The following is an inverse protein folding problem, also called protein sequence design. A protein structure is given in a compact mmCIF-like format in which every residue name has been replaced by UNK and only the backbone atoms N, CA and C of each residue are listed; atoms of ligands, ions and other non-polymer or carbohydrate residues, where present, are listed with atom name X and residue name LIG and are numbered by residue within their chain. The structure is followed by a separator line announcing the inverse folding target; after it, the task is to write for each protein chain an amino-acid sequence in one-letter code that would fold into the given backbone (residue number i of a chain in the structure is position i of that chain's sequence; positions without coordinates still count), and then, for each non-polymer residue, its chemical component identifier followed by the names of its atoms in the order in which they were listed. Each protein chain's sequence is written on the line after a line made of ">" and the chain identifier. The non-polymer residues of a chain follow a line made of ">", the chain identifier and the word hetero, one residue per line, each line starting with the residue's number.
data_IF_754086155732
#
_entry.id   IF_754086155732
#
_cell.length_a   1.000
_cell.length_b   1.000
_cell.length_c   1.000
_cell.angle_alpha   90.00
_cell.angle_beta   90.00
_cell.angle_gamma   90.00
#
_symmetry.space_group_name_H-M   'P 1'
#
loop_
_entity.id
_entity.type
_entity.pdbx_description
1 polymer ?
#
# COMPACT_ATOMS: atom_id res chain seq x y z
N UNK A 1 2.97 -11.66 22.73
CA UNK A 1 2.10 -12.12 21.77
C UNK A 1 2.83 -12.71 21.15
N UNK A 2 3.00 -13.73 20.29
CA UNK A 2 3.87 -14.69 18.62
C UNK A 2 2.90 -13.40 17.47
N UNK A 3 4.06 -12.42 17.02
CA UNK A 3 3.30 -11.65 16.11
C UNK A 3 3.75 -12.26 14.67
N UNK A 4 3.65 -13.70 14.17
CA UNK A 4 3.47 -13.92 13.32
C UNK A 4 2.81 -12.96 12.35
N UNK A 5 2.95 -12.41 11.15
CA UNK A 5 2.26 -12.51 10.14
C UNK A 5 1.23 -12.65 9.81
N UNK A 6 -0.04 -11.99 9.43
CA UNK A 6 -1.42 -13.28 9.17
C UNK A 6 -1.48 -12.84 7.67
N UNK A 7 -2.01 -14.24 7.47
CA UNK A 7 -2.38 -14.44 6.06
C UNK A 7 -3.80 -13.26 5.77
N UNK A 8 -3.88 -12.54 4.82
CA UNK A 8 -5.15 -11.74 4.01
C UNK A 8 -5.77 -12.40 2.86
N UNK A 9 -6.95 -12.96 2.94
CA UNK A 9 -7.49 -13.18 1.98
C UNK A 9 -8.88 -12.83 1.50
N UNK A 10 -9.32 -12.50 0.47
CA UNK A 10 -10.30 -12.19 -0.20
C UNK A 10 -10.91 -13.56 -1.17
N UNK A 11 -12.47 -13.68 -0.88
CA UNK A 11 -12.90 -15.12 -1.82
C UNK A 11 -13.88 -13.90 -2.51
N UNK A 12 -13.93 -13.93 -3.72
CA UNK A 12 -14.88 -13.60 -4.66
C UNK A 12 -15.71 -12.22 -3.90
N UNK A 13 -15.02 -11.32 -3.67
CA UNK A 13 -16.11 -10.38 -2.74
C UNK A 13 -16.55 -9.24 -3.86
N UNK A 14 -17.69 -8.99 -3.52
CA UNK A 14 -18.58 -8.16 -4.53
C UNK A 14 -18.95 -6.79 -3.98
N UNK A 15 -19.12 -5.36 -4.15
CA UNK A 15 -19.64 -4.23 -3.41
C UNK A 15 -20.08 -3.18 -4.15
N UNK A 16 -21.24 -2.65 -3.48
CA UNK A 16 -22.00 -1.80 -4.63
C UNK A 16 -22.21 -0.82 -3.53
N UNK A 17 -21.61 0.59 -4.06
CA UNK A 17 -22.56 1.84 -3.41
C UNK A 17 -23.77 2.76 -3.76
N UNK A 18 -24.42 3.23 -2.92
CA UNK A 18 -25.55 3.26 -3.32
C UNK A 18 -25.51 4.45 -4.03
N UNK A 19 -25.94 5.48 -4.78
CA UNK A 19 -25.74 6.72 -5.68
C UNK A 19 -27.22 7.27 -6.11
N UNK A 20 -27.29 8.40 -5.45
CA UNK A 20 -28.65 9.14 -5.75
C UNK A 20 -28.35 9.46 -7.31
N UNK A 21 -29.08 9.62 -8.47
CA UNK A 21 -29.16 10.27 -9.18
C UNK A 21 -30.50 10.97 -9.41
N UNK A 22 -30.36 12.40 -10.38
CA UNK A 22 -31.46 13.38 -10.36
C UNK A 22 -31.84 12.84 -11.59
N UNK A 23 -32.90 12.12 -12.02
CA UNK A 23 -33.73 12.70 -12.88
C UNK A 23 -35.18 13.14 -13.00
N UNK A 24 -35.25 13.53 -14.49
CA UNK A 24 -36.23 14.57 -14.79
C UNK A 24 -37.74 14.44 -13.51
N UNK A 25 -37.89 13.63 -13.22
CA UNK A 25 -38.78 12.66 -12.42
C UNK A 25 -38.66 12.46 -10.98
N UNK A 26 -37.61 13.13 -10.48
CA UNK A 26 -37.31 12.27 -8.79
C UNK A 26 -35.50 12.34 -8.84
N UNK A 27 -35.33 11.86 -7.57
CA UNK A 27 -34.15 10.81 -7.22
C UNK A 27 -34.24 9.49 -7.53
N UNK A 28 -33.26 8.81 -8.11
CA UNK A 28 -33.45 7.50 -8.23
C UNK A 28 -31.98 6.85 -7.44
N UNK A 29 -32.24 5.64 -6.68
CA UNK A 29 -31.00 5.15 -6.35
C UNK A 29 -30.85 4.33 -7.28
N UNK A 30 -29.15 4.52 -7.64
CA UNK A 30 -28.89 3.49 -8.43
C UNK A 30 -27.85 2.92 -7.72
N UNK A 31 -26.84 1.94 -7.53
CA UNK A 31 -26.05 0.86 -7.54
C UNK A 31 -24.61 0.90 -8.24
N UNK A 32 -23.66 1.95 -7.79
CA UNK A 32 -22.27 1.99 -8.23
C UNK A 32 -21.79 0.51 -8.23
N UNK A 33 -21.32 -0.71 -8.73
CA UNK A 33 -20.51 -1.75 -8.42
C UNK A 33 -19.26 -1.17 -8.61
N UNK A 34 -18.87 -1.24 -7.26
CA UNK A 34 -17.34 -0.96 -7.32
C UNK A 34 -16.43 -1.80 -6.84
N UNK A 35 -16.97 -2.99 -6.76
CA UNK A 35 -16.01 -4.34 -6.74
C UNK A 35 -16.66 -5.94 -7.28
N UNK A 36 -16.46 -6.12 -7.92
CA UNK A 36 -16.99 -7.29 -8.67
C UNK A 36 -16.15 -8.62 -8.78
N UNK A 37 -16.27 -9.72 -7.82
CA UNK A 37 -15.96 -10.78 -7.84
C UNK A 37 -14.08 -11.32 -7.22
N UNK A 38 -14.04 -9.63 -6.69
CA UNK A 38 -12.62 -9.71 -6.49
C UNK A 38 -11.46 -10.89 -5.02
N UNK A 39 -11.07 -11.77 -5.54
CA UNK A 39 -10.23 -12.55 -5.28
C UNK A 39 -8.66 -12.14 -5.25
N UNK A 40 -8.19 -12.00 -3.85
CA UNK A 40 -7.02 -11.78 -3.40
C UNK A 40 -6.34 -12.78 -2.18
N UNK A 41 -5.20 -13.16 -2.34
CA UNK A 41 -4.54 -14.17 -1.37
C UNK A 41 -3.08 -13.14 -1.48
N UNK A 42 -3.00 -12.96 0.14
CA UNK A 42 -1.25 -12.44 0.69
C UNK A 42 -0.50 -12.64 2.05
N UNK A 43 0.22 -13.87 1.45
CA UNK A 43 1.12 -14.22 2.59
C UNK A 43 1.36 -13.10 3.67
N UNK A 44 1.95 -13.60 4.74
CA UNK A 44 2.18 -12.94 6.19
C UNK A 44 3.33 -12.68 5.43
N UNK A 45 4.32 -11.05 5.63
CA UNK A 45 5.37 -10.31 5.04
C UNK A 45 5.90 -10.06 4.45
N UNK A 46 4.67 -10.64 2.86
CA UNK A 46 4.66 -10.42 1.88
C UNK A 46 4.76 -8.87 1.74
N UNK A 47 5.31 -7.85 1.20
CA UNK A 47 5.01 -6.82 -0.15
C UNK A 47 4.38 -6.41 -1.44
N UNK A 48 3.13 -6.24 -0.98
CA UNK A 48 2.51 -6.67 -3.04
C UNK A 48 2.18 -4.85 -3.20
N UNK A 49 1.66 -4.85 -4.24
CA UNK A 49 1.13 -3.79 -4.94
C UNK A 49 -0.18 -4.19 -5.69
N UNK A 50 -1.23 -3.06 -5.30
CA UNK A 50 -2.31 -2.74 -6.09
C UNK A 50 -2.49 -1.69 -7.04
N UNK A 51 -2.42 -1.66 -8.37
CA UNK A 51 -2.35 -0.80 -9.25
C UNK A 51 -3.77 -0.91 -10.07
N UNK A 52 -4.05 0.41 -10.26
CA UNK A 52 -5.25 0.21 -11.30
C UNK A 52 -5.30 1.87 -11.11
N UNK A 53 -6.16 2.25 -12.51
CA UNK A 53 -6.64 4.01 -12.60
C UNK A 53 -7.69 4.53 -11.15
N UNK A 54 -8.26 5.70 -11.52
CA UNK A 54 -8.64 6.36 -10.62
C UNK A 54 -10.56 5.68 -10.81
N UNK A 55 -11.01 5.23 -9.51
CA UNK A 55 -12.35 5.02 -10.11
C UNK A 55 -12.21 2.99 -10.30
N UNK A 56 -10.79 2.56 -10.06
CA UNK A 56 -11.07 0.92 -10.65
C UNK A 56 -11.73 0.08 -9.38
N UNK A 57 -11.74 0.78 -8.04
CA UNK A 57 -12.27 -0.13 -6.65
C UNK A 57 -11.09 -0.30 -5.56
N UNK A 58 -9.70 0.03 -5.84
CA UNK A 58 -8.86 0.02 -5.37
C UNK A 58 -9.11 0.17 -3.51
N UNK A 59 -9.16 1.55 -3.55
CA UNK A 59 -9.29 1.94 -2.23
C UNK A 59 -10.66 1.50 -1.42
N UNK A 60 -12.05 1.04 -2.11
CA UNK A 60 -13.01 0.14 -1.63
C UNK A 60 -12.27 -1.07 -0.88
N UNK A 61 -11.69 -1.78 -1.84
CA UNK A 61 -10.67 -3.00 -1.60
C UNK A 61 -9.74 -2.82 -0.60
N UNK A 62 -9.45 -1.63 -0.18
CA UNK A 62 -8.44 -1.26 0.57
C UNK A 62 -9.17 -1.05 1.96
N UNK A 63 -10.61 -0.99 1.80
CA UNK A 63 -11.09 -0.18 3.16
C UNK A 63 -12.21 -2.30 3.68
N UNK A 64 -12.05 -2.59 3.17
CA UNK A 64 -12.51 -4.05 3.32
C UNK A 64 -11.77 -4.93 4.19
N UNK A 65 -10.17 -4.84 3.54
CA UNK A 65 -8.95 -5.31 4.39
C UNK A 65 -8.97 -4.88 6.06
N UNK A 66 -9.47 -3.87 6.11
CA UNK A 66 -9.67 -3.17 7.72
C UNK A 66 -10.94 -3.38 8.27
N UNK A 67 -11.64 -4.08 7.92
CA UNK A 67 -13.38 -4.02 8.39
C UNK A 67 -13.70 -2.85 7.96
N UNK A 68 -13.51 -1.86 7.34
CA UNK A 68 -13.91 -0.38 7.37
C UNK A 68 -15.26 -0.34 6.60
N UNK A 69 -15.62 -1.56 5.36
CA UNK A 69 -16.09 -1.76 4.72
C UNK A 69 -17.07 -3.38 5.30
N UNK A 70 -17.88 -3.84 4.71
CA UNK A 70 -17.92 -5.37 4.62
C UNK A 70 -18.74 -5.82 2.87
N UNK A 71 -18.23 -6.73 2.69
CA UNK A 71 -18.78 -6.85 1.55
C UNK A 71 -19.78 -7.31 0.99
N UNK A 72 -20.26 -7.28 0.08
CA UNK A 72 -22.55 -7.46 -0.36
C UNK A 72 -22.63 -8.64 -0.23
N UNK A 73 -21.21 -9.18 -1.21
CA UNK A 73 -20.59 -10.67 -1.50
C UNK A 73 -19.73 -11.53 -1.25
N UNK A 74 -19.61 -12.58 -0.84
CA UNK A 74 -18.21 -12.90 -0.57
C UNK A 74 -17.53 -12.57 1.04
N UNK A 75 -15.98 -13.33 1.56
CA UNK A 75 -15.70 -13.02 2.12
C UNK A 75 -14.52 -12.40 2.05
N UNK A 76 -13.83 -11.65 3.61
CA UNK A 76 -12.55 -11.22 4.07
C UNK A 76 -11.98 -12.00 5.06
N UNK A 77 -10.96 -12.36 5.02
CA UNK A 77 -10.69 -12.85 6.10
C UNK A 77 -8.94 -12.07 6.50
N UNK A 78 -8.60 -12.46 7.91
CA UNK A 78 -7.66 -11.86 8.41
C UNK A 78 -6.76 -12.76 9.18
N UNK A 79 -6.08 -13.73 8.98
CA UNK A 79 -5.68 -14.61 9.74
C UNK A 79 -6.76 -15.91 9.47
N UNK A 80 -7.93 -16.24 10.81
CA UNK A 80 -8.98 -16.93 10.89
C UNK A 80 -10.11 -16.28 11.16
N UNK A 81 -9.75 -14.72 10.85
CA UNK A 81 -10.86 -13.25 11.66
C UNK A 81 -12.07 -13.03 10.22
N UNK A 82 -13.63 -13.33 10.29
CA UNK A 82 -14.05 -13.17 8.87
C UNK A 82 -14.39 -11.41 9.20
N UNK A 83 -14.28 -10.40 8.72
CA UNK A 83 -14.35 -8.72 8.80
C UNK A 83 -15.64 -9.03 9.20
N UNK A 84 -16.77 -9.87 8.54
CA UNK A 84 -18.55 -9.61 8.80
C UNK A 84 -18.53 -9.74 10.12
N UNK A 85 -17.62 -10.46 11.34
CA UNK A 85 -17.87 -11.48 12.68
C UNK A 85 -17.32 -9.90 13.43
N UNK A 86 -18.42 -8.83 13.85
CA UNK A 86 -18.20 -7.61 14.76
C UNK A 86 -17.56 -8.20 15.93
N UNK A 87 -17.06 -9.78 16.49
CA UNK A 87 -16.64 -10.10 17.46
C UNK A 87 -14.84 -9.80 17.95
N UNK A 88 -14.27 -9.74 16.02
CA UNK A 88 -13.29 -9.77 15.69
C UNK A 88 -12.95 -8.31 15.16
N UNK A 89 -13.83 -7.31 15.14
CA UNK A 89 -13.87 -5.70 14.56
C UNK A 89 -12.76 -5.07 15.16
N UNK A 90 -12.23 -5.14 16.54
CA UNK A 90 -11.38 -4.39 17.08
C UNK A 90 -9.97 -5.24 16.50
N UNK A 91 -9.83 -6.25 17.02
CA UNK A 91 -8.48 -7.14 17.07
C UNK A 91 -8.18 -6.92 15.53
N UNK A 92 -8.94 -6.88 14.15
CA UNK A 92 -9.14 -6.69 13.09
C UNK A 92 -8.34 -4.90 12.82
N UNK A 93 -9.11 -4.02 13.19
CA UNK A 93 -8.31 -3.13 12.92
C UNK A 93 -7.12 -2.97 13.96
N UNK A 94 -6.54 -3.48 15.20
CA UNK A 94 -5.51 -3.60 15.65
C UNK A 94 -4.41 -4.33 14.87
N UNK A 95 -4.56 -5.27 14.01
CA UNK A 95 -4.22 -5.77 13.06
C UNK A 95 -3.70 -5.59 12.01
N UNK A 96 -4.47 -4.91 11.45
CA UNK A 96 -4.57 -4.23 10.18
C UNK A 96 -4.53 -2.51 10.44
N UNK A 97 -3.30 -2.18 10.33
CA UNK A 97 -3.17 -0.58 9.84
C UNK A 97 -3.13 -0.07 8.77
N UNK A 98 -4.26 1.14 8.46
CA UNK A 98 -4.33 1.70 7.60
C UNK A 98 -3.44 3.35 7.46
N UNK A 99 -3.19 3.85 6.41
CA UNK A 99 -2.65 5.14 5.78
C UNK A 99 -3.74 5.30 4.79
N UNK A 100 -4.28 6.30 4.78
CA UNK A 100 -4.95 6.95 3.93
C UNK A 100 -4.28 8.05 2.97
N UNK A 101 -4.66 8.33 1.78
CA UNK A 101 -4.24 9.30 0.77
C UNK A 101 -3.34 11.04 1.43
N UNK A 102 -4.82 11.65 1.95
CA UNK A 102 -4.37 12.72 2.52
C UNK A 102 -4.11 12.55 3.81
N UNK A 103 -2.82 12.83 4.47
CA UNK A 103 -2.93 12.99 6.06
C UNK A 103 -3.04 13.87 7.15
N UNK A 104 -3.74 15.22 5.99
CA UNK A 104 -4.50 16.27 6.70
C UNK A 104 -5.95 15.74 7.21
N UNK A 105 -6.76 14.90 6.85
CA UNK A 105 -7.69 14.54 7.44
C UNK A 105 -8.03 13.43 8.29
N UNK A 106 -6.68 12.57 8.88
CA UNK A 106 -6.14 12.02 9.86
C UNK A 106 -5.75 12.63 11.21
N UNK A 107 -5.22 13.60 10.87
CA UNK A 107 -4.79 14.19 12.12
C UNK A 107 -5.60 14.62 12.98
N UNK A 108 -5.76 14.55 14.23
CA UNK A 108 -7.01 15.08 15.16
C UNK A 108 -5.88 15.61 16.59
N UNK A 109 -4.50 15.29 17.05
CA UNK A 109 -4.03 16.16 18.32
C UNK A 109 -3.89 17.29 17.83
N UNK A 110 -2.69 17.49 18.42
CA UNK A 110 -2.71 19.01 18.50
C UNK A 110 -0.93 19.04 18.74
N UNK A 111 -0.23 18.03 19.19
CA UNK A 111 1.42 17.54 19.17
C UNK A 111 1.21 16.17 18.43
N UNK A 112 2.23 16.16 17.73
CA UNK A 112 2.73 14.95 16.97
C UNK A 112 2.46 13.27 17.64
N UNK A 113 3.12 13.87 19.56
CA UNK A 113 2.99 12.28 20.26
C UNK A 113 2.01 11.72 20.41
N UNK A 114 0.81 13.35 20.81
CA UNK A 114 -0.13 12.86 21.07
C UNK A 114 -0.96 11.61 20.01
N UNK A 115 -0.66 12.55 18.28
CA UNK A 115 -0.83 12.17 17.27
C UNK A 115 -1.17 10.44 16.98
N UNK A 116 0.67 9.92 17.75
CA UNK A 116 0.99 8.98 17.42
C UNK A 116 0.32 8.27 18.31
N UNK A 117 0.21 8.64 19.82
CA UNK A 117 -0.26 7.73 20.76
C UNK A 117 -2.05 7.41 20.99
N UNK A 118 -2.53 7.66 19.91
CA UNK A 118 -4.05 7.97 19.96
C UNK A 118 -4.45 6.53 19.84
N UNK A 119 -3.98 5.92 18.34
CA UNK A 119 -3.90 4.54 17.81
C UNK A 119 -3.57 3.42 19.25
N UNK A 120 -2.78 3.41 19.97
CA UNK A 120 -2.51 3.13 21.20
C UNK A 120 -3.54 2.92 22.28
N UNK A 121 -3.91 4.21 22.73
CA UNK A 121 -4.85 4.63 23.82
C UNK A 121 -6.32 3.83 23.32
N UNK A 122 -6.46 3.91 21.93
CA UNK A 122 -7.72 3.10 20.89
C UNK A 122 -7.56 1.33 21.46
N UNK A 123 -6.41 0.88 21.58
CA UNK A 123 -6.01 -0.49 21.56
C UNK A 123 -5.92 -0.56 23.25
N UNK A 124 -6.22 0.61 24.37
CA UNK A 124 -5.79 0.02 25.53
C UNK A 124 -4.37 -0.26 26.22
N UNK A 125 -3.49 0.01 25.09
CA UNK A 125 -2.13 0.25 25.13
C UNK A 125 -1.47 0.51 27.02
N UNK A 126 -0.89 -0.57 27.90
CA UNK A 126 -0.59 0.26 29.27
C UNK A 126 0.23 1.67 29.14
N UNK A 127 -0.53 2.65 29.54
CA UNK A 127 -0.22 4.47 29.54
C UNK A 127 1.50 4.55 30.27
N UNK A 128 1.99 3.46 31.03
CA UNK A 128 3.60 3.53 31.48
C UNK A 128 4.39 2.97 30.60
N UNK A 129 3.63 2.63 29.73
CA UNK A 129 4.67 1.77 28.54
C UNK A 129 4.72 3.18 27.33
N UNK A 130 3.78 3.82 26.95
CA UNK A 130 3.19 4.85 25.71
C UNK A 130 4.08 5.74 25.66
N UNK A 131 4.38 6.31 26.29
CA UNK A 131 6.06 7.24 26.09
C UNK A 131 7.04 6.72 24.97
N UNK A 132 7.53 5.28 25.93
CA UNK A 132 8.89 4.94 24.80
C UNK A 132 8.64 4.14 23.47
N UNK A 133 7.21 3.59 23.33
CA UNK A 133 6.50 2.85 22.09
C UNK A 133 6.35 4.36 21.64
N UNK A 134 5.99 5.46 21.61
CA UNK A 134 5.58 6.82 20.28
C UNK A 134 7.08 7.09 20.29
N UNK A 135 7.98 6.99 20.97
CA UNK A 135 9.28 8.03 20.69
C UNK A 135 10.20 6.64 19.77
N UNK A 136 10.20 5.25 20.29
CA UNK A 136 10.31 4.19 19.15
C UNK A 136 10.08 4.47 17.45
N UNK A 137 8.29 4.50 17.98
CA UNK A 137 7.25 4.83 16.43
C UNK A 137 8.16 5.90 15.67
N UNK A 138 8.33 7.03 16.42
CA UNK A 138 8.95 8.25 15.54
C UNK A 138 10.09 8.33 15.11
N UNK A 139 10.97 7.41 16.07
CA UNK A 139 12.40 7.26 15.00
C UNK A 139 12.33 6.34 14.12
N UNK A 140 11.58 5.50 14.18
CA UNK A 140 11.78 4.28 13.07
C UNK A 140 11.17 5.35 11.38
N UNK A 141 10.91 6.29 11.63
CA UNK A 141 10.08 7.28 10.51
C UNK A 141 10.78 8.31 10.76
N UNK A 142 12.23 8.44 10.75
CA UNK A 142 12.86 9.63 11.15
C UNK A 142 12.54 10.91 11.75
N UNK A 143 11.46 11.59 12.78
CA UNK A 143 10.59 12.40 13.24
C UNK A 143 11.29 12.56 14.54
N UNK A 144 12.60 11.82 14.96
CA UNK A 144 12.59 12.34 16.16
C UNK A 144 13.33 13.29 16.82
N UNK A 145 12.60 14.78 18.08
CA UNK A 145 12.83 15.79 18.24
C UNK A 145 11.72 16.63 17.91
N UNK A 146 10.74 16.23 16.96
CA UNK A 146 9.43 17.02 16.56
C UNK A 146 8.40 16.68 17.31
N UNK A 147 8.42 15.71 18.54
CA UNK A 147 7.47 15.12 19.49
C UNK A 147 6.23 16.11 20.02
N UNK A 148 6.90 16.91 20.31
CA UNK A 148 5.59 18.63 20.82
C UNK A 148 5.27 19.41 19.78
N UNK A 149 5.67 19.40 18.38
CA UNK A 149 5.64 20.14 17.30
C UNK A 149 3.99 19.89 17.07
N UNK A 150 3.27 21.35 16.33
CA UNK A 150 2.04 20.86 15.80
C UNK A 150 2.01 20.01 14.57
N UNK A 151 0.79 19.22 14.39
CA UNK A 151 1.21 18.54 12.95
C UNK A 151 0.49 20.02 11.62
N UNK A 152 -0.09 20.65 12.35
CA UNK A 152 -0.11 21.80 11.51
C UNK A 152 0.56 22.60 10.28
N UNK A 153 2.48 22.36 11.88
CA UNK A 153 3.49 23.45 11.02
C UNK A 153 4.18 21.67 10.34
N UNK A 154 3.78 21.07 9.91
CA UNK A 154 4.57 19.91 9.24
C UNK A 154 4.61 20.00 8.03
N UNK A 155 5.75 20.03 7.01
CA UNK A 155 5.07 19.58 5.55
C UNK A 155 4.40 17.91 5.25
N UNK A 156 4.07 18.32 4.08
CA UNK A 156 3.26 16.94 3.76
C UNK A 156 3.73 15.52 4.16
N UNK A 157 5.24 15.27 3.82
CA UNK A 157 6.03 13.98 4.20
C UNK A 157 6.29 13.81 5.55
N UNK A 158 6.28 15.20 6.49
CA UNK A 158 6.59 15.12 7.90
C UNK A 158 5.04 14.17 8.51
N UNK A 159 4.25 14.97 8.08
CA UNK A 159 2.58 14.60 8.25
C UNK A 159 2.26 12.64 7.49
N UNK A 160 2.92 12.87 6.59
CA UNK A 160 2.68 11.02 6.03
C UNK A 160 3.38 10.61 6.93
N UNK A 161 4.67 10.95 7.58
CA UNK A 161 5.46 9.91 8.18
C UNK A 161 4.66 9.52 9.74
N UNK A 162 4.20 10.61 10.51
CA UNK A 162 3.59 10.98 11.36
C UNK A 162 2.52 9.76 11.63
N UNK A 163 1.71 9.93 10.27
CA UNK A 163 0.11 8.96 9.96
C UNK A 163 1.17 7.38 10.24
N UNK A 164 1.94 7.40 9.56
CA UNK A 164 3.24 6.11 9.44
C UNK A 164 3.28 5.51 10.91
N UNK A 165 3.82 6.63 11.90
CA UNK A 165 4.29 6.19 13.42
C UNK A 165 3.49 5.53 13.86
N UNK A 166 2.25 6.69 13.91
CA UNK A 166 0.68 6.07 14.67
C UNK A 166 0.61 5.02 14.19
N UNK A 167 0.70 4.32 13.34
CA UNK A 167 0.33 2.72 12.72
C UNK A 167 1.38 2.18 13.07
N UNK A 168 2.90 2.24 13.10
CA UNK A 168 3.79 1.50 13.65
C UNK A 168 3.57 1.16 15.13
N UNK A 169 3.45 2.19 15.60
CA UNK A 169 3.36 1.98 17.41
C UNK A 169 2.28 1.13 17.88
N UNK A 170 1.18 0.68 17.05
CA UNK A 170 0.54 -0.42 17.42
C UNK A 170 0.96 -1.91 16.93
N UNK A 171 2.42 -1.64 16.34
CA UNK A 171 2.89 -2.91 16.26
C UNK A 171 1.74 -3.97 15.26
N UNK A 172 1.12 -3.41 14.03
CA UNK A 172 0.33 -4.19 12.90
C UNK A 172 1.07 -4.97 12.38
N UNK A 173 0.27 -6.03 12.40
CA UNK A 173 0.75 -7.63 11.55
C UNK A 173 1.26 -7.40 9.78
N UNK A 174 -0.39 -6.31 9.56
CA UNK A 174 -0.28 -5.47 8.04
C UNK A 174 -0.29 -4.18 8.59
N UNK A 175 -0.09 -3.39 7.35
CA UNK A 175 0.36 -2.19 6.89
C UNK A 175 -0.82 -1.70 5.39
N UNK A 176 -1.31 -1.23 4.85
CA UNK A 176 -1.74 -0.44 4.05
C UNK A 176 -1.90 0.82 3.61
N UNK A 177 -1.13 1.09 2.86
CA UNK A 177 -1.29 2.07 2.30
C UNK A 177 -1.75 2.78 1.13
N UNK A 178 -3.21 3.43 1.63
CA UNK A 178 -4.02 3.97 0.08
C UNK A 178 -3.50 5.03 -0.49
N UNK A 179 -3.03 5.15 -1.40
CA UNK A 179 -2.34 6.37 -2.57
C UNK A 179 -1.30 7.38 -1.67
N UNK A 180 -0.88 6.80 -0.06
CA UNK A 180 -0.28 7.79 0.85
C UNK A 180 1.02 8.16 0.06
N UNK A 181 1.76 8.22 -0.77
CA UNK A 181 2.44 9.02 -1.52
C UNK A 181 1.89 9.95 -2.49
N UNK A 182 0.91 9.45 -2.50
CA UNK A 182 0.42 10.13 -4.27
C UNK A 182 0.87 12.49 -3.59
N UNK A 183 0.54 12.65 -2.48
CA UNK A 183 0.67 14.45 -2.25
C UNK A 183 2.17 14.29 -2.02
N UNK A 184 3.20 13.54 -2.28
CA UNK A 184 4.79 14.03 -1.80
C UNK A 184 5.43 14.27 -3.01
N UNK A 185 6.25 14.68 -2.90
CA UNK A 185 7.58 15.12 -3.73
C UNK A 185 8.00 13.90 -4.15
N UNK A 186 9.01 13.70 -5.08
CA UNK A 186 9.35 12.45 -5.59
C UNK A 186 10.56 12.26 -4.40
N UNK A 187 11.28 13.23 -3.65
CA UNK A 187 12.15 13.10 -2.58
C UNK A 187 11.66 11.84 -1.40
N UNK A 188 10.42 12.66 -1.01
CA UNK A 188 9.59 12.41 0.22
C UNK A 188 9.07 10.88 -0.11
N UNK A 189 8.38 11.32 -1.38
CA UNK A 189 8.00 9.22 -2.37
C UNK A 189 8.89 8.65 -1.68
N UNK A 190 10.03 8.58 -1.58
CA UNK A 190 11.16 7.69 -1.70
C UNK A 190 11.32 7.29 -0.29
N UNK A 191 11.37 8.29 0.37
CA UNK A 191 11.79 8.44 1.89
C UNK A 191 10.74 7.67 2.77
N UNK A 192 9.52 7.44 2.14
CA UNK A 192 8.15 6.84 2.80
C UNK A 192 8.74 5.32 1.96
N UNK A 193 8.66 4.93 1.09
CA UNK A 193 9.03 3.76 0.07
C UNK A 193 10.21 2.96 1.03
N UNK A 194 11.26 4.07 1.46
CA UNK A 194 12.27 3.51 1.91
C UNK A 194 12.24 2.46 3.09
N UNK A 195 11.20 3.31 3.74
CA UNK A 195 10.85 2.97 5.37
C UNK A 195 9.93 2.27 4.95
N UNK A 196 8.67 1.66 4.81
CA UNK A 196 8.09 0.74 4.45
C UNK A 196 8.94 -0.38 4.02
N UNK A 197 9.92 -0.65 3.24
CA UNK A 197 10.40 -1.69 2.53
C UNK A 197 11.40 -1.71 3.75
N UNK A 198 11.62 -0.61 4.57
CA UNK A 198 12.97 -1.47 5.55
C UNK A 198 11.79 -1.52 6.90
N UNK A 199 10.75 -1.72 7.09
CA UNK A 199 9.86 -2.31 8.06
C UNK A 199 9.27 -3.47 7.69
N UNK A 200 8.99 -3.83 6.36
CA UNK A 200 8.88 -5.22 5.68
C UNK A 200 9.96 -6.01 6.02
N UNK A 201 10.96 -5.53 5.15
CA UNK A 201 12.24 -6.84 5.51
C UNK A 201 12.68 -6.65 6.84
N UNK A 202 12.93 -5.84 7.86
CA UNK A 202 13.17 -6.17 9.08
C UNK A 202 12.46 -6.63 10.05
N UNK A 203 11.04 -6.21 10.07
CA UNK A 203 10.32 -6.47 10.99
C UNK A 203 8.87 -7.69 10.83
N UNK A 204 9.32 -8.02 9.32
CA UNK A 204 8.17 -9.19 8.71
C UNK A 204 6.62 -8.65 8.93
N UNK A 205 6.27 -7.47 8.61
CA UNK A 205 5.08 -6.88 8.69
C UNK A 205 4.71 -6.77 7.11
N UNK A 206 3.42 -7.76 6.90
CA UNK A 206 2.82 -7.32 5.43
C UNK A 206 2.54 -5.88 5.27
N UNK A 207 3.05 -5.86 3.92
CA UNK A 207 2.65 -4.65 3.15
C UNK A 207 1.92 -4.60 2.00
N UNK A 208 0.46 -3.46 1.68
CA UNK A 208 -0.23 -3.51 0.80
C UNK A 208 -0.56 -2.37 0.21
N UNK A 209 0.57 -2.26 -0.22
CA UNK A 209 0.39 -0.45 -1.35
C UNK A 209 0.00 -0.43 -2.32
N UNK A 210 -1.05 0.85 -2.30
CA UNK A 210 -2.37 1.11 -2.96
C UNK A 210 -1.65 2.09 -4.19
N UNK A 211 -1.36 1.72 -5.45
CA UNK A 211 -0.62 2.87 -5.93
C UNK A 211 -0.97 3.20 -7.56
N UNK A 212 -0.51 4.33 -7.93
CA UNK A 212 -0.90 4.47 -9.60
C UNK A 212 0.91 4.95 -10.03
N UNK A 213 1.98 4.59 -9.20
CA UNK A 213 3.52 4.84 -9.33
C UNK A 213 3.58 3.43 -9.82
N UNK A 214 3.95 3.22 -10.26
CA UNK A 214 4.55 2.30 -11.61
C UNK A 214 6.13 1.85 -10.72
N UNK A 215 7.04 2.76 -10.36
CA UNK A 215 8.31 2.74 -9.92
C UNK A 215 8.16 2.05 -8.36
N UNK A 216 6.88 2.03 -7.78
CA UNK A 216 6.84 1.40 -6.44
C UNK A 216 6.28 -0.06 -6.46
N UNK A 217 5.91 -0.27 -7.41
CA UNK A 217 5.13 -1.82 -7.90
C UNK A 217 6.94 -2.50 -8.11
N UNK A 218 7.93 -2.19 -8.82
CA UNK A 218 8.89 -2.72 -9.00
C UNK A 218 9.28 -3.97 -7.85
N UNK A 219 9.28 -3.50 -6.63
CA UNK A 219 9.90 -3.46 -5.69
C UNK A 219 9.22 -4.48 -4.71
N UNK A 220 8.14 -4.92 -5.01
CA UNK A 220 6.69 -5.96 -4.32
C UNK A 220 6.84 -7.12 -4.95
N UNK A 221 7.19 -8.07 -3.70
CA UNK A 221 6.85 -9.75 -4.56
C UNK A 221 5.45 -10.02 -5.29
N UNK A 222 4.52 -9.51 -5.33
CA UNK A 222 3.43 -9.63 -6.04
C UNK A 222 2.51 -8.10 -6.27
N UNK A 223 2.24 -8.46 -7.69
CA UNK A 223 1.66 -7.25 -8.01
C UNK A 223 0.17 -7.38 -8.77
N UNK A 224 -1.07 -7.26 -8.26
CA UNK A 224 -2.38 -7.08 -8.77
C UNK A 224 -2.63 -5.71 -9.56
N UNK A 225 -3.38 -6.33 -10.92
CA UNK A 225 -3.85 -4.85 -11.43
C UNK A 225 -5.13 -4.59 -11.87
N UNK A 226 -5.75 -3.40 -11.08
CA UNK A 226 -7.70 -3.88 -11.06
C UNK A 226 -7.93 -2.79 -11.84
N UNK A 227 -8.98 -3.18 -12.91
CA UNK A 227 -9.28 -2.45 -13.74
C UNK A 227 -11.04 -2.44 -13.72
N UNK A 228 -12.10 -1.36 -13.64
CA UNK A 228 -13.51 -1.47 -13.24
C UNK A 228 -13.97 -2.14 -12.00
N UNK A 229 -13.42 -2.33 -11.23
CA UNK A 229 -14.11 -3.35 -9.90
C UNK A 229 -13.50 -4.60 -10.28
N UNK A 230 -12.93 -5.29 -11.20
CA UNK A 230 -12.05 -6.26 -10.82
C UNK A 230 -10.35 -6.42 -10.67
N UNK A 231 -10.10 -7.73 -10.70
CA UNK A 231 -8.75 -8.20 -10.76
C UNK A 231 -8.42 -8.57 -12.38
N UNK A 232 -7.62 -7.69 -12.98
CA UNK A 232 -7.25 -7.96 -14.38
C UNK A 232 -5.87 -8.84 -14.53
N UNK A 233 -5.16 -7.86 -13.95
CA UNK A 233 -3.84 -9.07 -13.55
C UNK A 233 -3.38 -9.44 -12.68
N UNK A 234 -3.10 -10.64 -12.35
CA UNK A 234 -1.98 -10.93 -10.78
C UNK A 234 -0.32 -12.04 -11.01
N UNK A 235 0.81 -11.40 -10.78
CA UNK A 235 1.46 -11.99 -10.75
C UNK A 235 3.19 -11.39 -10.12
N UNK A 236 4.22 -11.81 -10.45
CA UNK A 236 5.27 -10.66 -9.73
C UNK A 236 5.49 -9.55 -10.92
N UNK A 237 6.08 -8.49 -10.73
CA UNK A 237 6.46 -7.67 -11.16
C UNK A 237 6.59 -7.52 -12.61
N UNK A 238 7.77 -8.43 -12.71
CA UNK A 238 8.04 -8.85 -13.75
C UNK A 238 7.21 -9.60 -15.14
N UNK A 239 6.02 -10.83 -14.82
CA UNK A 239 4.98 -11.05 -15.14
C UNK A 239 4.10 -10.12 -15.14
N UNK A 240 3.86 -9.07 -15.03
CA UNK A 240 2.42 -8.21 -14.71
C UNK A 240 3.26 -7.11 -16.29
N UNK A 241 4.17 -6.63 -15.31
CA UNK A 241 4.76 -5.13 -16.43
C UNK A 241 5.37 -6.06 -18.19
N UNK A 242 5.70 -7.40 -18.53
CA UNK A 242 5.63 -7.95 -19.65
C UNK A 242 4.34 -7.81 -20.28
N UNK A 243 2.88 -7.53 -19.86
CA UNK A 243 2.00 -7.31 -20.30
C UNK A 243 1.66 -6.22 -20.55
N UNK A 244 2.45 -5.76 -21.30
CA UNK A 244 1.61 -4.24 -21.78
C UNK A 244 0.81 -3.40 -22.55
N UNK A 245 0.30 -5.05 -23.25
CA UNK A 245 -1.14 -4.21 -23.62
C UNK A 245 -2.09 -4.06 -22.71
N UNK A 246 -2.32 -5.26 -21.39
CA UNK A 246 -3.71 -5.49 -20.66
C UNK A 246 -3.42 -4.49 -19.10
N UNK A 247 -1.75 -3.82 -19.37
CA UNK A 247 -1.48 -2.65 -18.60
C UNK A 247 -2.38 -1.26 -19.39
N UNK A 248 -1.60 -0.95 -20.81
CA UNK A 248 -2.29 0.31 -21.17
C UNK A 248 -4.09 0.28 -21.29
N UNK A 249 -4.82 -1.12 -21.80
CA UNK A 249 -6.14 -1.27 -21.25
C UNK A 249 -6.69 -0.91 -20.27
N UNK A 250 -6.26 -1.35 -18.95
CA UNK A 250 -5.99 -1.02 -17.77
C UNK A 250 -6.18 0.70 -17.39
N UNK A 251 -5.87 1.18 -18.47
CA UNK A 251 -5.33 2.96 -18.68
C UNK A 251 -4.18 2.98 -17.48
N UNK A 252 -3.13 2.40 -17.72
CA UNK A 252 -1.91 2.48 -16.50
C UNK A 252 -0.91 2.88 -17.47
N UNK A 253 0.16 3.36 -17.27
CA UNK A 253 1.91 4.05 -17.84
C UNK A 253 2.66 2.32 -17.57
N UNK A 254 3.21 2.20 -18.34
CA UNK A 254 4.26 0.86 -17.86
C UNK A 254 5.38 2.11 -16.84
N UNK A 255 6.56 1.15 -15.91
CA UNK A 255 7.08 2.12 -15.40
C UNK A 255 8.77 2.28 -16.87
N UNK A 256 9.36 3.22 -16.65
CA UNK A 256 9.84 4.14 -17.30
C UNK A 256 11.21 3.31 -18.07
N UNK A 257 11.74 2.36 -17.28
CA UNK A 257 12.38 1.43 -17.49
C UNK A 257 11.74 0.37 -18.86
N UNK A 258 10.41 0.13 -18.29
CA UNK A 258 10.03 -0.88 -19.12
C UNK A 258 10.01 -0.58 -20.66
N UNK A 259 9.33 0.89 -20.07
CA UNK A 259 9.13 1.63 -21.78
C UNK A 259 10.63 1.98 -22.93
N UNK A 260 11.33 1.62 -22.25
CA UNK A 260 12.66 2.19 -22.63
C UNK A 260 13.36 0.70 -23.29
N UNK A 261 13.24 0.22 -22.29
CA UNK A 261 13.48 -1.45 -22.70
C UNK A 261 12.47 -1.81 -24.30
N UNK A 262 11.55 -1.60 -24.17
CA UNK A 262 10.43 -1.84 -24.77
C UNK A 262 10.70 -1.15 -26.67
N UNK A 263 10.84 0.34 -26.40
CA UNK A 263 11.53 1.20 -27.55
C UNK A 263 12.82 0.40 -28.01
N UNK A 264 14.04 0.46 -26.87
CA UNK A 264 14.88 -0.88 -27.56
C UNK A 264 15.22 -1.98 -28.26
N UNK A 265 13.86 -2.70 -27.93
CA UNK A 265 13.96 -4.12 -28.64
C UNK A 265 13.32 -3.60 -30.31
N UNK A 266 11.81 -2.64 -30.28
CA UNK A 266 11.62 -2.11 -31.19
C UNK A 266 12.70 -2.08 -32.07
N UNK A 267 13.88 -1.23 -31.74
CA UNK A 267 15.22 -1.16 -32.40
C UNK A 267 15.90 -2.14 -32.90
N UNK A 268 15.42 -3.30 -32.49
CA UNK A 268 16.26 -4.58 -32.94
C UNK A 268 17.49 -4.63 -31.58
N UNK A 269 16.97 -4.18 -30.68
CA UNK A 269 18.29 -4.46 -29.78
C UNK A 269 17.71 -6.08 -28.83
N UNK A 270 18.41 -7.00 -28.65
CA UNK A 270 18.21 -8.28 -27.89
C UNK A 270 18.19 -7.98 -26.33
N UNK A 271 16.57 -7.28 -25.93
CA UNK A 271 16.72 -6.80 -24.00
C UNK A 271 15.45 -7.82 -23.81
N UNK A 272 15.98 -8.15 -22.66
CA UNK A 272 14.52 -9.41 -22.43
C UNK A 272 13.17 -8.55 -22.29
N UNK A 273 12.27 -9.04 -21.82
CA UNK A 273 10.60 -8.81 -21.57
C UNK A 273 10.76 -8.22 -20.21
N UNK A 274 11.53 -8.93 -19.27
CA UNK A 274 11.54 -9.09 -18.04
C UNK A 274 12.33 -8.28 -17.32
N UNK A 275 12.80 -7.12 -18.17
CA UNK A 275 13.87 -5.86 -17.91
C UNK A 275 12.42 -5.15 -16.98
N UNK A 276 12.57 -4.71 -15.89
CA UNK A 276 11.84 -3.76 -14.92
C UNK A 276 12.39 -3.00 -14.21
N UNK A 277 14.20 -2.92 -13.96
CA UNK A 277 14.49 -2.23 -13.48
C UNK A 277 15.58 -1.22 -14.46
N UNK A 278 16.83 -0.67 -13.55
CA UNK A 278 17.72 0.63 -13.87
C UNK A 278 18.46 -0.90 -14.12
N UNK A 279 19.32 -1.24 -13.16
CA UNK A 279 20.37 -2.20 -13.17
C UNK A 279 20.10 -3.47 -13.97
N UNK A 280 19.02 -3.70 -14.07
CA UNK A 280 18.92 -4.83 -14.94
C UNK A 280 19.03 -4.12 -16.50
N UNK A 281 18.43 -3.12 -16.73
CA UNK A 281 18.41 -2.39 -18.10
C UNK A 281 20.01 -2.50 -18.60
N UNK A 282 21.10 -1.94 -17.53
CA UNK A 282 22.25 -1.08 -17.78
C UNK A 282 23.31 -2.48 -18.07
N UNK A 283 22.89 -3.90 -16.83
CA UNK A 283 23.50 -5.42 -17.15
C UNK A 283 23.17 -5.44 -18.95
N UNK A 284 22.11 -5.52 -19.26
CA UNK A 284 21.56 -5.84 -20.42
C UNK A 284 22.31 -5.29 -21.47
N UNK A 285 22.66 -3.82 -21.51
CA UNK A 285 23.10 -2.70 -22.24
C UNK A 285 24.99 -2.94 -22.21
N UNK A 286 25.69 -3.71 -21.28
CA UNK A 286 26.81 -3.33 -20.93
C UNK A 286 27.35 -5.01 -20.91
N UNK A 287 26.57 -6.03 -21.03
CA UNK A 287 27.58 -7.17 -21.19
C UNK A 287 27.37 -7.44 -19.79
N UNK A 288 27.24 -6.57 -18.95
CA UNK A 288 28.30 -7.62 -17.73
C UNK A 288 27.15 -7.92 -16.03
N UNK A 289 27.21 -9.31 -15.96
CA UNK A 289 26.03 -9.94 -15.19
C UNK A 289 26.33 -9.47 -13.60
N UNK A 290 25.03 -9.38 -13.23
CA UNK A 290 25.07 -9.13 -11.32
C UNK A 290 26.05 -9.59 -10.74
N UNK A 291 26.68 -10.78 -11.22
CA UNK A 291 27.29 -11.43 -10.04
C UNK A 291 29.39 -10.99 -9.93
N UNK A 292 29.44 -9.28 -11.02
CA UNK A 292 30.37 -8.89 -10.86
C UNK A 292 31.40 -7.60 -10.76
N UNK A 293 30.00 -7.19 -9.86
CA UNK A 293 30.53 -6.22 -9.26
C UNK A 293 30.83 -6.22 -7.44
N UNK A 294 32.35 -6.38 -7.53
CA UNK A 294 32.63 -6.49 -5.97
C UNK A 294 33.07 -5.24 -4.91
N UNK A 295 32.52 -4.25 -5.95
CA UNK A 295 32.75 -2.52 -5.06
C UNK A 295 31.28 -1.81 -5.04
N UNK A 296 30.25 -2.19 -3.59
CA UNK A 296 29.94 -1.72 -2.91
C UNK A 296 29.76 -1.74 -1.51
N UNK A 297 31.02 -1.73 -0.86
CA UNK A 297 31.03 -1.61 0.87
C UNK A 297 31.93 -0.55 0.55
N UNK A 298 31.79 0.12 1.61
CA UNK A 298 31.92 1.32 2.06
C UNK A 298 32.20 2.91 1.37
N UNK A 299 30.93 3.50 1.71
CA UNK A 299 30.77 4.94 2.33
C UNK A 299 29.97 5.36 2.61
#
# INVERSE_FOLDING_TARGET
>A
MNKEGRRIRTETISYSYPVETEEEEGSVLEELKALDQVSLDVAAGQFICILGSNGSGKSTLARHLNALLVPDEGSVWIGDMDTRDDRYLWEIRAQVGMVFQNPDNQMVASQIEEEVAFGLENIGFPSEDMEERVKEALASVGLSGLEKENPANLSGGQKQRTAVAGILAMRPACIVLDESTAMLDPKGRREIMNTVLELNRKHGITIICITHFMEEAVHADRVFVMHKGKLLLSGTPEEVFCKSAEIREAGLKLPVICQIAEELRRKGMKIPASVITEKQLISCLTGISENENPNTSDS
#
